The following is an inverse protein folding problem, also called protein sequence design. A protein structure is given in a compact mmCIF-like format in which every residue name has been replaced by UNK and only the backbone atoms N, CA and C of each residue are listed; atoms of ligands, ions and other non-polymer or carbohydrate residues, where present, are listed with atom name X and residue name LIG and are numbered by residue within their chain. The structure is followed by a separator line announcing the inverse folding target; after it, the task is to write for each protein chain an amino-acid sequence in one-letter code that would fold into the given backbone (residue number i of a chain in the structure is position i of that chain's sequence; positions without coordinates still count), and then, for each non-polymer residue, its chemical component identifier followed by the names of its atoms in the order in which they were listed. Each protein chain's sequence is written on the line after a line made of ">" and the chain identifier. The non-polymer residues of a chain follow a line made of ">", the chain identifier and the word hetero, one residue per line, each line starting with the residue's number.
data_IF_903443195138
#
_entry.id   IF_903443195138
#
_cell.length_a   1.000
_cell.length_b   1.000
_cell.length_c   1.000
_cell.angle_alpha   90.00
_cell.angle_beta   90.00
_cell.angle_gamma   90.00
#
_symmetry.space_group_name_H-M   'P 1'
#
loop_
_entity.id
_entity.type
_entity.pdbx_description
1 polymer ?
#
# COMPACT_ATOMS: atom_id res chain seq x y z
N UNK A 1 -47.36 29.62 -39.52
CA UNK A 1 -46.97 28.63 -38.28
C UNK A 1 -46.68 27.42 -38.04
N UNK A 2 -45.50 26.87 -38.43
CA UNK A 2 -44.94 25.82 -38.37
C UNK A 2 -45.60 25.59 -36.52
N UNK A 3 -46.05 24.70 -35.76
CA UNK A 3 -45.89 23.94 -34.32
C UNK A 3 -44.65 23.30 -34.92
N UNK A 4 -43.49 23.84 -33.56
CA UNK A 4 -42.45 22.71 -33.32
C UNK A 4 -43.14 21.83 -32.29
N UNK A 5 -43.05 20.74 -32.91
CA UNK A 5 -43.19 19.87 -31.48
C UNK A 5 -42.37 19.41 -31.24
N UNK A 6 -41.51 20.14 -30.01
CA UNK A 6 -40.04 19.33 -29.34
C UNK A 6 -40.61 17.94 -28.87
N UNK A 7 -40.57 16.53 -29.38
CA UNK A 7 -41.03 15.35 -28.74
C UNK A 7 -39.78 15.73 -27.16
N UNK A 8 -39.43 15.75 -26.07
CA UNK A 8 -39.25 15.10 -25.15
C UNK A 8 -38.82 13.51 -25.26
N UNK A 9 -38.10 13.01 -25.75
CA UNK A 9 -37.53 11.57 -25.56
C UNK A 9 -37.12 11.52 -24.32
N UNK A 10 -38.06 11.03 -23.46
CA UNK A 10 -37.30 10.66 -21.88
C UNK A 10 -36.36 9.55 -22.12
N UNK A 11 -35.12 9.79 -22.41
CA UNK A 11 -33.82 8.53 -21.90
C UNK A 11 -34.56 8.17 -20.33
N UNK A 12 -35.18 6.77 -20.82
CA UNK A 12 -35.42 5.73 -19.91
C UNK A 12 -34.07 5.40 -19.91
N UNK A 13 -33.04 6.05 -18.86
CA UNK A 13 -31.73 5.64 -17.91
C UNK A 13 -31.92 4.59 -17.12
N UNK A 14 -32.20 3.71 -17.73
CA UNK A 14 -32.57 2.46 -16.86
C UNK A 14 -31.51 2.32 -15.71
N UNK A 15 -31.60 2.44 -14.49
CA UNK A 15 -30.81 2.79 -13.18
C UNK A 15 -29.79 1.40 -13.11
N UNK A 16 -28.59 1.86 -13.00
CA UNK A 16 -27.31 0.70 -12.96
C UNK A 16 -27.83 -0.15 -12.43
N UNK A 17 -27.76 -1.50 -12.08
CA UNK A 17 -28.21 -2.49 -11.83
C UNK A 17 -27.21 -2.72 -9.92
N UNK A 18 -28.11 -2.45 -8.90
CA UNK A 18 -28.10 -2.67 -7.83
C UNK A 18 -26.48 -3.30 -7.50
N UNK A 19 -25.24 -2.73 -7.40
CA UNK A 19 -24.34 -3.43 -7.35
C UNK A 19 -23.74 -3.33 -5.47
N UNK A 20 -23.51 -4.17 -5.03
CA UNK A 20 -22.98 -4.25 -3.46
C UNK A 20 -22.27 -3.29 -3.10
N UNK A 21 -21.89 -3.09 -1.78
CA UNK A 21 -20.65 -2.17 -1.62
C UNK A 21 -19.71 -2.47 -1.98
N UNK A 22 -19.25 -3.71 -1.93
CA UNK A 22 -17.86 -4.04 -2.51
C UNK A 22 -17.84 -4.26 -4.17
N UNK A 23 -19.12 -4.83 -4.88
CA UNK A 23 -19.02 -4.26 -6.62
C UNK A 23 -18.38 -2.73 -6.70
N UNK A 24 -18.86 -2.10 -5.46
CA UNK A 24 -19.06 -0.40 -6.64
C UNK A 24 -17.79 -0.18 -6.02
N UNK A 25 -17.01 -0.69 -4.81
CA UNK A 25 -15.42 -0.28 -4.78
C UNK A 25 -14.82 -1.58 -5.17
N UNK A 26 -14.85 -2.67 -5.78
CA UNK A 26 -13.71 -3.43 -7.18
C UNK A 26 -13.97 -2.80 -8.45
N UNK A 27 -14.67 -2.30 -8.64
CA UNK A 27 -14.89 -0.75 -9.90
C UNK A 27 -14.45 -0.03 -9.90
N UNK A 28 -13.46 0.58 -9.11
CA UNK A 28 -12.13 1.28 -9.39
C UNK A 28 -10.85 0.85 -9.35
N UNK A 29 -10.84 -0.84 -9.63
CA UNK A 29 -9.60 -1.20 -9.86
C UNK A 29 -10.00 -2.42 -10.83
N UNK A 30 -10.13 -1.93 -11.99
CA UNK A 30 -10.37 -2.54 -12.88
C UNK A 30 -9.52 -3.80 -13.68
N UNK A 31 -8.53 -3.12 -13.63
CA UNK A 31 -7.18 -3.80 -14.02
C UNK A 31 -6.48 -4.46 -12.81
N UNK A 32 -6.33 -4.08 -11.45
CA UNK A 32 -5.95 -4.57 -10.27
C UNK A 32 -6.70 -5.72 -9.93
N UNK A 33 -7.97 -5.75 -9.72
CA UNK A 33 -9.14 -6.89 -9.16
C UNK A 33 -8.92 -8.12 -9.88
N UNK A 34 -8.91 -8.14 -11.22
CA UNK A 34 -8.83 -9.48 -11.98
C UNK A 34 -7.26 -9.74 -11.60
N UNK A 35 -6.40 -9.36 -12.01
CA UNK A 35 -4.95 -9.57 -11.72
C UNK A 35 -4.52 -10.29 -10.29
N UNK A 36 -5.60 -9.49 -9.33
CA UNK A 36 -5.28 -10.20 -8.01
C UNK A 36 -6.11 -11.08 -7.58
N UNK A 37 -7.37 -11.07 -8.53
CA UNK A 37 -8.24 -12.55 -8.37
C UNK A 37 -7.61 -13.86 -9.16
N UNK A 38 -6.81 -13.63 -10.38
CA UNK A 38 -5.85 -14.27 -11.06
C UNK A 38 -4.87 -14.99 -9.99
N UNK A 39 -4.47 -14.35 -9.42
CA UNK A 39 -2.54 -14.91 -9.24
C UNK A 39 -2.97 -15.11 -7.25
N UNK A 40 -4.50 -14.98 -6.70
CA UNK A 40 -4.38 -15.77 -5.95
C UNK A 40 -5.44 -17.30 -6.40
N UNK A 41 -5.78 -17.44 -7.01
CA UNK A 41 -6.68 -18.67 -7.92
C UNK A 41 -5.68 -19.47 -8.26
N UNK A 42 -4.26 -19.08 -8.92
CA UNK A 42 -3.11 -19.73 -9.02
C UNK A 42 -2.91 -20.35 -7.58
N UNK A 43 -2.52 -19.30 -6.47
CA UNK A 43 -2.08 -20.28 -5.20
C UNK A 43 -2.93 -20.98 -4.60
N UNK A 44 -4.29 -20.67 -4.89
CA UNK A 44 -5.45 -21.46 -4.20
C UNK A 44 -5.33 -22.97 -5.04
N UNK A 45 -4.99 -23.19 -6.03
CA UNK A 45 -4.81 -24.46 -7.13
C UNK A 45 -3.79 -24.65 -6.51
N UNK A 46 -2.61 -23.88 -5.88
CA UNK A 46 -1.19 -24.69 -5.37
C UNK A 46 -1.38 -25.40 -4.04
N UNK A 47 -1.90 -24.72 -3.05
CA UNK A 47 -2.20 -25.29 -1.72
C UNK A 47 -3.54 -25.47 -1.19
N UNK A 48 -4.54 -25.42 -1.91
CA UNK A 48 -5.58 -25.96 -1.35
C UNK A 48 -6.41 -24.68 -0.66
N UNK A 49 -6.06 -23.58 -1.03
CA UNK A 49 -6.75 -22.65 0.10
C UNK A 49 -7.98 -21.91 -0.11
N UNK A 50 -8.85 -20.64 0.03
CA UNK A 50 -9.96 -19.55 0.13
C UNK A 50 -9.32 -18.49 -0.01
N UNK A 51 -8.53 -18.10 -0.59
CA UNK A 51 -8.01 -16.47 -0.96
C UNK A 51 -8.68 -16.11 -1.89
N UNK A 52 -9.43 -16.55 -2.97
CA UNK A 52 -9.97 -16.23 -3.93
C UNK A 52 -11.30 -15.57 -3.70
N UNK A 53 -12.39 -16.92 -3.12
CA UNK A 53 -13.56 -16.67 -2.19
C UNK A 53 -13.55 -15.74 -1.37
N UNK A 54 -12.82 -15.35 -0.43
CA UNK A 54 -12.29 -14.50 0.27
C UNK A 54 -12.17 -12.92 -0.02
N UNK A 55 -11.31 -13.25 -1.26
CA UNK A 55 -11.19 -11.83 -2.12
C UNK A 55 -12.76 -11.48 -2.42
N UNK A 56 -13.41 -12.45 -3.50
CA UNK A 56 -14.74 -11.82 -4.16
C UNK A 56 -15.72 -11.78 -2.57
N UNK A 57 -15.55 -12.25 -1.80
CA UNK A 57 -16.78 -11.77 -0.40
C UNK A 57 -15.81 -10.60 0.37
N UNK A 58 -15.19 -9.27 -0.02
CA UNK A 58 -14.48 -8.59 0.51
C UNK A 58 -15.49 -7.56 0.18
N UNK A 59 -15.99 -7.00 1.51
CA UNK A 59 -16.95 -5.56 1.02
C UNK A 59 -18.24 -5.87 0.58
N UNK A 60 -18.49 -7.04 0.65
CA UNK A 60 -20.28 -7.62 0.42
C UNK A 60 -20.94 -7.19 1.52
N UNK A 61 -20.64 -7.56 2.69
CA UNK A 61 -21.45 -6.86 4.19
C UNK A 61 -20.66 -5.42 4.26
N UNK A 62 -22.23 -4.65 4.29
CA UNK A 62 -21.78 -3.19 4.60
C UNK A 62 -23.25 -2.75 5.33
N UNK A 63 -22.50 -1.68 6.23
CA UNK A 63 -23.82 -0.84 7.16
C UNK A 63 -23.44 0.59 7.17
N UNK A 64 -24.53 1.25 7.25
CA UNK A 64 -24.13 2.81 7.38
C UNK A 64 -24.39 2.77 9.28
N UNK A 65 -23.58 3.45 10.07
CA UNK A 65 -22.97 3.64 11.54
C UNK A 65 -23.15 4.91 12.01
N UNK A 66 -23.65 5.49 13.28
CA UNK A 66 -23.54 6.41 13.90
C UNK A 66 -22.84 6.12 14.97
N UNK A 67 -22.11 7.23 15.28
CA UNK A 67 -21.24 7.39 16.42
C UNK A 67 -22.20 7.87 17.19
N UNK A 68 -22.08 7.14 18.65
CA UNK A 68 -23.05 7.55 19.44
C UNK A 68 -22.89 9.22 20.52
N UNK A 69 -21.69 9.13 20.61
CA UNK A 69 -21.59 10.69 21.12
C UNK A 69 -20.78 11.75 19.96
N UNK A 70 -20.59 11.49 19.13
CA UNK A 70 -20.26 12.77 18.35
C UNK A 70 -20.75 12.76 16.75
N UNK A 71 -21.92 11.80 16.71
CA UNK A 71 -22.79 11.81 15.97
C UNK A 71 -22.08 11.74 14.44
N UNK A 72 -21.15 11.30 14.28
CA UNK A 72 -20.32 11.31 13.12
C UNK A 72 -20.86 9.73 12.33
N UNK A 73 -20.49 9.43 11.14
CA UNK A 73 -21.82 8.90 10.08
C UNK A 73 -20.32 8.23 9.12
N UNK A 74 -20.28 6.71 9.49
CA UNK A 74 -19.31 5.89 9.38
C UNK A 74 -20.05 4.65 8.04
N UNK A 75 -19.09 3.82 7.51
CA UNK A 75 -19.72 3.05 6.53
C UNK A 75 -18.50 1.64 7.48
N UNK A 76 -19.38 0.87 8.02
CA UNK A 76 -18.44 -0.57 8.48
C UNK A 76 -19.06 -1.29 7.26
N UNK A 77 -17.67 -2.26 7.59
CA UNK A 77 -18.00 -3.51 6.17
C UNK A 77 -17.06 -4.08 6.68
N UNK A 78 -17.22 -5.71 6.00
CA UNK A 78 -16.70 -6.68 5.94
C UNK A 78 -15.38 -6.56 4.91
N UNK A 79 -14.07 -7.17 5.76
CA UNK A 79 -12.71 -7.17 4.77
C UNK A 79 -12.45 -8.49 4.88
N UNK A 80 -11.35 -8.96 3.58
CA UNK A 80 -10.96 -9.86 3.87
C UNK A 80 -9.56 -10.69 4.30
N UNK A 81 -8.76 -8.94 4.62
CA UNK A 81 -7.79 -8.57 5.23
C UNK A 81 -6.44 -9.30 4.34
N UNK A 82 -7.08 -9.71 3.75
CA UNK A 82 -5.61 -10.23 2.52
C UNK A 82 -4.74 -9.31 1.56
N UNK A 83 -3.57 -9.47 1.67
CA UNK A 83 -2.37 -8.01 1.16
C UNK A 83 -2.56 -7.44 0.08
N UNK A 84 -2.98 -8.38 -0.82
CA UNK A 84 -2.66 -7.73 -2.40
C UNK A 84 -4.47 -7.30 -2.69
N UNK A 85 -5.52 -7.49 -1.40
CA UNK A 85 -6.64 -6.79 -2.01
C UNK A 85 -6.60 -5.37 -1.94
N UNK A 86 -6.62 -4.69 -3.09
CA UNK A 86 -6.71 -3.60 -3.88
C UNK A 86 -7.76 -2.50 -2.36
N UNK A 87 -9.07 -3.01 -2.28
CA UNK A 87 -9.71 -2.57 -1.41
C UNK A 87 -9.24 -2.18 0.27
N UNK A 88 -8.94 -3.67 0.26
CA UNK A 88 -8.08 -3.30 2.08
C UNK A 88 -6.92 -3.06 2.22
N UNK A 89 -5.98 -3.06 1.14
CA UNK A 89 -5.12 -2.03 0.74
C UNK A 89 -5.05 -1.00 0.87
N UNK A 90 -6.27 -0.03 0.06
CA UNK A 90 -6.58 1.32 -0.11
C UNK A 90 -7.04 1.96 1.82
N UNK A 91 -8.22 1.18 2.51
CA UNK A 91 -8.49 0.92 3.80
C UNK A 91 -7.40 1.58 4.64
N UNK A 92 -6.36 0.51 4.23
CA UNK A 92 -5.17 0.56 4.87
C UNK A 92 -4.18 1.80 5.30
N UNK A 93 -4.51 2.38 3.57
CA UNK A 93 -3.47 3.65 3.38
C UNK A 93 -3.89 5.02 3.84
N UNK A 94 -5.15 4.94 3.86
CA UNK A 94 -6.24 5.82 4.38
C UNK A 94 -5.74 6.25 5.81
N UNK A 95 -5.55 5.39 6.89
CA UNK A 95 -5.45 5.29 7.82
C UNK A 95 -3.99 5.40 8.13
N UNK A 96 -2.79 4.67 7.41
CA UNK A 96 -1.58 5.07 7.30
C UNK A 96 -1.05 6.53 7.05
N UNK A 97 -2.06 7.20 6.16
CA UNK A 97 -1.60 8.40 5.75
C UNK A 97 -1.81 9.13 6.90
N UNK A 98 -2.81 9.02 7.91
CA UNK A 98 -2.81 10.23 8.73
C UNK A 98 -1.87 9.69 9.97
N UNK A 99 -1.73 8.35 10.78
CA UNK A 99 -0.44 8.28 10.96
C UNK A 99 0.77 8.76 10.94
N UNK A 100 1.52 8.89 9.86
CA UNK A 100 2.23 9.49 9.16
C UNK A 100 2.84 11.01 8.67
N UNK A 101 1.30 11.81 8.46
CA UNK A 101 1.08 13.13 8.74
C UNK A 101 1.20 13.44 10.24
N UNK A 102 1.33 12.72 11.10
CA UNK A 102 0.86 13.01 12.90
C UNK A 102 2.41 13.45 12.99
N UNK A 103 3.12 12.13 12.89
CA UNK A 103 4.88 11.93 13.03
C UNK A 103 5.44 12.95 12.15
N UNK A 104 4.90 13.30 11.30
CA UNK A 104 6.13 14.46 9.73
C UNK A 104 5.90 15.37 10.77
N UNK A 105 4.88 16.20 11.42
CA UNK A 105 4.41 17.09 11.86
C UNK A 105 5.67 17.41 13.15
N UNK A 106 6.15 16.28 13.48
CA UNK A 106 7.15 16.66 14.81
C UNK A 106 7.97 16.21 14.18
N UNK A 107 8.69 16.21 13.37
CA UNK A 107 9.94 15.99 12.04
C UNK A 107 10.81 17.39 12.21
N UNK A 108 12.11 17.36 12.58
CA UNK A 108 12.86 18.67 12.54
C UNK A 108 13.14 18.76 10.99
N UNK A 109 13.67 17.67 10.10
CA UNK A 109 13.41 17.62 8.98
C UNK A 109 13.85 16.18 8.07
N UNK A 110 12.28 16.85 7.37
CA UNK A 110 11.97 15.52 6.44
C UNK A 110 13.04 14.94 4.96
N UNK A 111 13.28 13.79 4.90
CA UNK A 111 13.72 13.20 4.09
C UNK A 111 12.99 12.09 3.35
N UNK A 112 12.90 11.60 2.45
CA UNK A 112 12.65 10.53 1.39
C UNK A 112 13.93 10.26 0.82
N UNK A 113 14.31 9.01 1.34
CA UNK A 113 15.50 8.07 0.69
C UNK A 113 14.80 6.80 -0.29
N UNK A 114 15.52 6.62 -1.47
CA UNK A 114 14.98 5.72 -2.33
C UNK A 114 16.18 4.75 -2.35
N UNK A 115 16.41 3.36 -2.25
CA UNK A 115 17.56 2.93 -2.40
C UNK A 115 17.40 1.49 -3.48
N UNK A 116 18.00 1.49 -4.43
CA UNK A 116 17.95 0.61 -5.47
C UNK A 116 18.83 -0.44 -5.58
N UNK A 117 18.07 -1.80 -5.76
CA UNK A 117 19.12 -3.26 -5.97
C UNK A 117 19.59 -3.00 -7.21
N UNK A 118 20.60 -3.34 -7.56
CA UNK A 118 21.12 -3.19 -9.16
C UNK A 118 20.35 -4.75 -9.58
N UNK A 119 20.07 -4.59 -10.67
CA UNK A 119 19.26 -5.81 -11.61
C UNK A 119 20.16 -7.26 -11.28
N UNK A 120 19.37 -8.32 -10.94
CA UNK A 120 20.62 -9.72 -10.77
C UNK A 120 19.35 -10.49 -11.51
N UNK A 121 20.03 -11.70 -12.08
CA UNK A 121 19.53 -12.79 -12.52
C UNK A 121 18.62 -13.71 -11.17
N UNK A 122 19.49 -13.41 -10.16
CA UNK A 122 18.96 -13.95 -8.85
C UNK A 122 17.43 -14.57 -8.72
N UNK A 123 17.03 -15.14 -7.91
CA UNK A 123 15.22 -15.27 -7.69
C UNK A 123 15.05 -14.17 -6.58
N UNK A 124 13.40 -13.88 -7.21
CA UNK A 124 13.27 -12.64 -6.09
C UNK A 124 13.57 -12.74 -4.77
N UNK A 125 13.16 -13.65 -4.02
CA UNK A 125 13.47 -13.92 -2.49
C UNK A 125 14.64 -14.22 -2.44
N UNK A 126 15.75 -14.29 -2.40
CA UNK A 126 17.25 -14.06 -2.42
C UNK A 126 17.32 -12.14 -2.76
N UNK A 127 17.07 -11.86 -3.95
CA UNK A 127 17.30 -10.82 -4.04
C UNK A 127 16.43 -9.72 -2.94
N UNK A 128 15.45 -10.05 -2.54
CA UNK A 128 14.73 -9.25 -1.33
C UNK A 128 15.52 -9.52 -0.39
N UNK A 129 16.02 -10.69 0.18
CA UNK A 129 17.02 -10.97 1.56
C UNK A 129 17.98 -10.49 1.66
N UNK A 130 18.47 -9.91 0.70
CA UNK A 130 19.92 -9.62 0.05
C UNK A 130 19.56 -8.02 0.47
N UNK A 131 18.60 -7.65 0.30
CA UNK A 131 18.07 -6.20 0.19
C UNK A 131 17.84 -5.82 1.52
N UNK A 132 16.96 -6.71 2.17
CA UNK A 132 16.77 -6.18 3.55
C UNK A 132 18.23 -6.59 4.75
N UNK A 133 18.63 -7.17 4.32
CA UNK A 133 20.32 -7.31 5.39
C UNK A 133 21.31 -5.76 4.86
N UNK A 134 21.41 -5.93 3.47
CA UNK A 134 22.02 -4.69 3.16
C UNK A 134 21.16 -3.50 4.09
N UNK A 135 19.76 -2.99 3.81
CA UNK A 135 19.05 -1.87 4.41
C UNK A 135 19.67 -2.01 5.94
N UNK A 136 19.52 -3.17 6.91
CA UNK A 136 19.86 -3.62 7.92
C UNK A 136 21.19 -2.40 8.40
N UNK A 137 21.95 -3.47 7.45
CA UNK A 137 23.71 -2.55 7.80
C UNK A 137 23.43 -1.47 7.87
N UNK A 138 22.88 -0.75 6.99
CA UNK A 138 22.94 0.45 6.45
C UNK A 138 22.23 1.44 7.61
N UNK A 139 21.15 1.30 8.04
CA UNK A 139 20.19 1.94 9.24
C UNK A 139 21.13 1.44 10.22
N UNK A 140 21.78 0.69 10.91
CA UNK A 140 22.95 0.22 12.34
C UNK A 140 24.17 0.83 11.61
N UNK A 141 24.60 1.36 10.64
CA UNK A 141 26.14 1.75 10.83
C UNK A 141 25.77 3.34 11.52
N UNK A 142 27.28 3.61 12.20
CA UNK A 142 27.36 4.77 13.10
C UNK A 142 27.13 6.12 12.53
N UNK A 143 27.33 5.87 11.61
CA UNK A 143 27.02 7.42 10.47
C UNK A 143 25.48 7.52 10.49
N UNK A 144 24.85 6.72 9.79
CA UNK A 144 23.41 7.00 9.60
C UNK A 144 22.97 7.16 11.20
N UNK A 145 23.04 6.33 12.02
CA UNK A 145 22.59 6.44 13.53
C UNK A 145 23.00 7.77 14.10
N UNK A 146 24.03 8.39 14.32
CA UNK A 146 24.11 10.13 14.26
C UNK A 146 23.21 10.91 13.72
N UNK A 147 22.73 10.66 12.31
CA UNK A 147 22.04 12.15 11.90
C UNK A 147 20.77 11.45 11.47
N UNK A 148 20.08 10.17 11.67
CA UNK A 148 18.99 10.21 11.72
C UNK A 148 18.48 10.02 13.41
N UNK A 149 17.15 10.57 13.15
CA UNK A 149 16.06 10.93 15.11
C UNK A 149 15.62 9.73 14.75
N UNK A 150 14.42 9.13 13.70
CA UNK A 150 13.72 8.30 13.14
C UNK A 150 13.00 8.38 11.64
N UNK A 151 12.51 7.12 11.47
CA UNK A 151 12.55 7.00 10.30
C UNK A 151 10.90 5.76 9.98
N UNK A 152 10.22 5.70 8.87
CA UNK A 152 9.47 4.81 8.32
C UNK A 152 10.26 3.66 7.01
N UNK A 153 10.46 2.71 6.94
CA UNK A 153 10.77 2.52 5.54
C UNK A 153 9.49 1.76 4.74
N UNK A 154 9.47 1.08 3.78
CA UNK A 154 8.58 0.54 3.06
C UNK A 154 8.97 -0.01 1.83
N UNK A 155 8.64 -1.38 1.24
CA UNK A 155 9.12 -2.05 -0.04
C UNK A 155 8.29 -1.45 -1.24
N UNK A 156 9.02 -1.19 -2.38
CA UNK A 156 8.34 -1.41 -3.80
C UNK A 156 9.15 -2.55 -4.66
N UNK A 157 8.66 -3.24 -4.88
CA UNK A 157 8.64 -3.98 -6.35
C UNK A 157 8.31 -3.80 -7.28
N UNK A 158 9.09 -3.81 -8.46
CA UNK A 158 8.34 -3.68 -9.95
C UNK A 158 9.14 -4.80 -10.78
N UNK A 159 8.29 -4.78 -11.57
CA UNK A 159 8.82 -5.46 -13.25
C UNK A 159 9.18 -4.79 -14.19
N UNK A 160 10.46 -4.98 -14.98
CA UNK A 160 10.77 -4.14 -15.58
C UNK A 160 10.80 -4.88 -16.87
N UNK A 161 10.13 -4.43 -18.27
CA UNK A 161 9.99 -5.37 -19.06
C UNK A 161 10.97 -5.51 -19.76
N UNK A 162 11.75 -4.20 -20.21
CA UNK A 162 12.95 -3.83 -20.79
C UNK A 162 14.20 -4.90 -20.39
N UNK A 163 13.79 -5.18 -19.20
CA UNK A 163 15.57 -5.73 -18.35
C UNK A 163 14.69 -7.39 -18.22
N UNK A 164 13.48 -7.76 -18.46
CA UNK A 164 12.65 -8.58 -17.97
C UNK A 164 13.32 -9.52 -16.50
N UNK A 165 13.02 -8.55 -15.77
CA UNK A 165 13.53 -8.73 -14.83
C UNK A 165 12.93 -7.74 -13.46
N UNK A 166 12.97 -8.13 -12.26
CA UNK A 166 12.70 -7.58 -11.09
C UNK A 166 13.64 -6.30 -10.34
N UNK A 167 13.27 -5.82 -10.14
CA UNK A 167 13.59 -4.11 -9.73
C UNK A 167 13.26 -4.10 -8.36
N UNK A 168 13.91 -4.30 -7.34
CA UNK A 168 13.21 -4.08 -5.43
C UNK A 168 13.88 -3.17 -5.30
N UNK A 169 13.06 -2.40 -4.27
CA UNK A 169 13.39 -0.61 -3.99
C UNK A 169 12.62 -1.15 -2.77
N UNK A 170 13.92 -0.33 -1.46
CA UNK A 170 13.54 0.35 -0.78
C UNK A 170 13.70 1.53 -0.47
N UNK A 171 12.62 2.69 0.02
CA UNK A 171 11.86 3.54 0.28
C UNK A 171 11.83 3.68 1.85
N UNK A 172 12.64 4.99 2.35
CA UNK A 172 12.16 4.99 3.47
C UNK A 172 12.30 6.70 4.19
N UNK A 173 10.84 7.13 4.58
CA UNK A 173 10.50 8.68 5.26
C UNK A 173 11.60 8.47 6.31
N UNK A 174 12.42 9.51 6.44
CA UNK A 174 13.44 9.82 7.26
C UNK A 174 13.39 11.39 8.48
N UNK A 175 13.62 11.36 9.41
CA UNK A 175 13.55 12.61 10.23
C UNK A 175 15.13 12.07 10.05
N UNK A 176 15.56 13.35 9.78
CA UNK A 176 17.23 13.27 9.35
C UNK A 176 18.37 14.82 9.29
N UNK A 177 19.34 14.97 9.72
CA UNK A 177 20.04 15.97 9.55
C UNK A 177 20.28 15.89 7.90
N UNK A 178 21.52 17.03 7.48
CA UNK A 178 21.83 16.95 6.30
C UNK A 178 22.98 15.44 5.73
N UNK A 179 22.60 14.73 4.77
CA UNK A 179 22.79 13.39 4.65
C UNK A 179 23.53 13.69 2.72
N UNK A 180 24.70 13.95 2.74
CA UNK A 180 25.59 13.42 1.94
C UNK A 180 24.96 12.85 0.41
N UNK A 181 24.43 12.85 -0.51
CA UNK A 181 24.33 11.13 -1.22
C UNK A 181 25.05 10.38 -1.59
N UNK A 182 26.29 11.19 -1.94
CA UNK A 182 27.80 9.96 -1.48
C UNK A 182 28.04 9.68 -0.80
N UNK A 183 27.95 9.91 0.45
CA UNK A 183 28.13 9.10 1.80
C UNK A 183 27.11 8.09 1.91
N UNK A 184 25.50 7.71 1.38
CA UNK A 184 24.51 7.20 1.11
C UNK A 184 25.09 5.78 0.27
N UNK A 185 25.84 6.43 -0.77
CA UNK A 185 25.88 5.57 -2.29
C UNK A 185 26.98 4.68 -1.91
N UNK A 186 27.78 5.53 -1.27
CA UNK A 186 29.35 4.46 -1.23
C UNK A 186 28.94 3.41 -0.39
N UNK A 187 28.02 3.73 0.89
CA UNK A 187 27.78 2.52 2.18
C UNK A 187 27.02 1.47 1.59
N UNK A 188 25.86 2.11 0.26
CA UNK A 188 24.89 1.40 -0.30
C UNK A 188 25.75 -0.10 -0.90
N UNK A 189 26.46 0.68 -1.89
CA UNK A 189 27.71 0.04 -2.29
C UNK A 189 27.95 -1.15 -2.07
N UNK A 190 29.06 -0.38 -0.52
CA UNK A 190 29.68 -1.76 0.03
C UNK A 190 29.08 -2.42 0.83
N UNK A 191 27.57 -2.47 1.21
CA UNK A 191 26.57 -3.19 1.56
C UNK A 191 25.94 -4.00 0.97
N UNK A 192 25.58 -3.64 -0.25
CA UNK A 192 24.72 -4.26 -1.17
C UNK A 192 25.94 -5.04 -2.23
N UNK A 193 27.27 -4.95 -2.21
CA UNK A 193 28.66 -5.62 -2.98
C UNK A 193 28.39 -5.11 -4.62
N UNK A 194 27.62 -3.69 -4.73
CA UNK A 194 27.84 -2.83 -6.15
C UNK A 194 26.53 -1.67 -6.27
N UNK A 195 25.72 -2.14 -5.72
CA UNK A 195 24.59 -1.38 -5.68
C UNK A 195 24.60 0.01 -5.27
N UNK A 196 25.32 0.92 -6.13
CA UNK A 196 24.99 2.17 -5.91
C UNK A 196 24.14 3.50 -5.51
N UNK A 197 23.18 3.23 -6.83
CA UNK A 197 21.47 3.72 -7.11
C UNK A 197 21.32 4.27 -5.52
N UNK A 198 21.17 5.61 -5.23
CA UNK A 198 20.32 6.31 -4.46
C UNK A 198 19.19 7.28 -5.01
N UNK A 199 18.43 8.23 -4.10
CA UNK A 199 18.15 9.43 -4.53
C UNK A 199 17.45 9.51 -3.00
N UNK A 200 17.99 10.81 -2.71
CA UNK A 200 17.65 11.40 -1.19
C UNK A 200 16.99 12.70 -1.33
N UNK A 201 16.53 13.19 -1.06
CA UNK A 201 15.35 14.60 -1.18
C UNK A 201 14.22 14.87 0.34
N UNK A 202 14.75 16.17 0.44
CA UNK A 202 14.01 16.68 0.98
C UNK A 202 12.66 16.62 0.91
N UNK A 203 11.80 16.39 2.00
CA UNK A 203 10.16 15.87 1.83
C UNK A 203 9.65 17.37 2.44
N UNK A 204 8.73 18.28 1.62
CA UNK A 204 8.06 19.05 1.90
C UNK A 204 7.03 19.22 2.48
N UNK A 205 6.64 18.68 2.51
CA UNK A 205 4.73 18.46 2.44
C UNK A 205 4.55 17.06 3.45
N UNK A 206 3.50 17.26 4.29
CA UNK A 206 3.11 16.35 4.97
C UNK A 206 1.75 14.97 4.05
N UNK A 207 1.61 15.38 3.11
CA UNK A 207 0.49 15.22 2.00
C UNK A 207 1.90 14.20 1.19
N UNK A 208 2.78 14.88 0.85
CA UNK A 208 3.69 13.66 0.09
C UNK A 208 3.88 12.97 0.67
N UNK A 209 4.79 13.00 2.08
CA UNK A 209 5.16 11.98 2.90
C UNK A 209 4.05 10.59 2.60
N UNK A 210 2.75 11.10 3.41
CA UNK A 210 1.61 10.74 3.97
C UNK A 210 1.62 9.56 2.22
N UNK A 211 1.41 10.07 1.76
CA UNK A 211 0.96 9.73 0.47
C UNK A 211 2.14 8.73 -0.45
N UNK A 212 2.80 9.01 -0.42
CA UNK A 212 4.27 8.32 -0.55
C UNK A 212 4.49 6.88 -0.05
N UNK A 213 4.54 6.85 0.80
CA UNK A 213 4.12 6.09 2.41
C UNK A 213 3.31 4.62 1.95
N UNK A 214 1.99 5.58 2.52
CA UNK A 214 0.68 5.01 2.39
C UNK A 214 0.47 4.48 1.31
N UNK A 215 0.95 4.49 -0.47
CA UNK A 215 0.97 3.95 -1.58
C UNK A 215 1.62 2.23 -1.30
N UNK A 216 2.80 2.11 -0.45
CA UNK A 216 3.43 1.75 -0.51
C UNK A 216 3.46 0.17 0.31
N UNK A 217 3.08 0.98 1.69
CA UNK A 217 3.54 -0.02 3.26
C UNK A 217 2.28 -0.97 2.85
N UNK A 218 1.23 -0.43 2.55
CA UNK A 218 0.04 -1.89 2.30
C UNK A 218 0.41 -2.62 1.34
N UNK A 219 0.69 -2.52 -0.28
CA UNK A 219 1.12 -3.37 -1.08
C UNK A 219 2.17 -2.87 -1.96
N UNK A 220 3.37 -3.62 -1.64
CA UNK A 220 4.41 -3.35 -2.52
C UNK A 220 4.66 -3.65 -3.46
N UNK A 221 3.99 -3.40 -4.81
CA UNK A 221 3.56 -3.75 -6.11
C UNK A 221 2.49 -3.53 -6.57
N UNK A 222 2.10 -3.75 -7.59
CA UNK A 222 0.52 -3.72 -8.58
C UNK A 222 0.78 -4.63 -9.13
N UNK A 223 0.22 -5.91 -8.92
CA UNK A 223 0.17 -7.01 -10.11
C UNK A 223 -0.55 -6.99 -11.32
N UNK A 224 -1.46 -5.71 -11.54
CA UNK A 224 -1.63 -5.67 -12.84
C UNK A 224 -0.29 -5.29 -14.06
N UNK A 225 0.26 -4.54 -13.72
CA UNK A 225 1.77 -4.16 -13.91
C UNK A 225 2.45 -5.70 -14.25
N UNK A 226 2.42 -6.58 -13.51
CA UNK A 226 3.38 -7.28 -13.46
C UNK A 226 2.44 -8.89 -14.57
N UNK A 227 3.86 -9.63 -15.45
CA UNK A 227 3.03 -10.31 -16.33
C UNK A 227 2.60 -11.76 -15.77
N UNK A 228 1.30 -12.33 -16.29
CA UNK A 228 0.37 -13.34 -15.71
C UNK A 228 1.47 -13.88 -14.85
N UNK A 229 2.21 -14.73 -15.40
CA UNK A 229 3.06 -15.96 -14.95
C UNK A 229 3.88 -15.95 -13.88
N UNK A 230 4.47 -14.31 -13.35
CA UNK A 230 5.28 -13.73 -12.26
C UNK A 230 4.23 -13.47 -11.30
N UNK A 231 2.97 -13.12 -11.07
CA UNK A 231 2.50 -12.59 -10.26
C UNK A 231 2.38 -13.34 -9.02
N UNK A 232 2.16 -14.25 -8.87
CA UNK A 232 2.52 -15.68 -8.08
C UNK A 232 3.49 -15.35 -7.46
N UNK A 233 4.72 -15.50 -8.27
CA UNK A 233 6.17 -15.61 -7.28
C UNK A 233 6.32 -14.35 -6.59
N UNK A 234 5.93 -12.99 -7.09
CA UNK A 234 5.64 -11.93 -6.27
C UNK A 234 4.99 -12.07 -5.13
N UNK A 235 3.78 -12.83 -4.77
CA UNK A 235 3.42 -12.66 -3.66
C UNK A 235 3.58 -13.48 -2.83
N UNK A 236 4.22 -14.65 -3.64
CA UNK A 236 4.65 -15.64 -2.64
C UNK A 236 6.06 -15.40 -1.76
N UNK A 237 7.32 -14.69 -2.87
CA UNK A 237 8.52 -14.29 -2.57
C UNK A 237 8.12 -12.89 -1.16
N UNK A 238 7.29 -12.65 -0.96
CA UNK A 238 6.77 -11.11 -0.37
C UNK A 238 5.86 -12.01 1.00
N UNK A 239 5.18 -13.33 0.64
CA UNK A 239 4.58 -13.85 2.15
C UNK A 239 5.00 -13.71 3.44
N UNK A 240 4.40 -13.49 4.58
CA UNK A 240 5.41 -13.17 5.82
C UNK A 240 6.69 -12.33 5.54
N UNK A 241 6.63 -11.88 5.05
CA UNK A 241 7.53 -10.26 4.94
C UNK A 241 7.37 -9.51 5.38
N UNK A 242 7.71 -8.50 6.41
CA UNK A 242 7.41 -7.28 6.54
C UNK A 242 7.18 -6.25 5.84
N UNK A 243 6.65 -5.63 5.16
CA UNK A 243 6.52 -4.54 3.83
C UNK A 243 6.73 -3.37 4.27
N UNK A 244 6.80 -3.48 5.45
CA UNK A 244 6.57 -1.82 6.40
C UNK A 244 7.41 -1.85 7.57
N UNK A 245 8.22 -0.43 7.93
CA UNK A 245 8.20 -0.74 9.56
C UNK A 245 8.88 0.67 9.79
N UNK A 246 8.89 0.70 11.45
CA UNK A 246 8.96 2.20 12.21
C UNK A 246 10.21 2.26 13.05
N UNK A 247 11.49 3.29 12.59
CA UNK A 247 12.24 3.21 14.02
C UNK A 247 12.28 4.69 15.05
N UNK A 248 12.85 4.23 15.75
CA UNK A 248 13.30 5.43 17.26
C UNK A 248 12.09 6.51 16.92
N UNK A 249 12.57 7.87 16.83
CA UNK A 249 11.24 8.50 16.74
C UNK A 249 10.11 8.32 16.41
N UNK A 250 9.93 7.33 15.05
CA UNK A 250 8.88 6.70 13.95
C UNK A 250 8.32 5.57 15.02
N UNK A 251 8.89 4.84 15.94
CA UNK A 251 7.44 3.75 16.99
C UNK A 251 6.54 4.29 17.46
N UNK A 252 5.90 5.13 17.62
CA UNK A 252 4.68 5.49 18.03
C UNK A 252 4.12 5.75 16.42
N UNK A 253 4.17 5.78 15.67
CA UNK A 253 3.26 5.74 14.44
C UNK A 253 2.77 4.02 14.26
N UNK A 254 1.87 3.89 14.17
CA UNK A 254 0.88 3.03 14.01
C UNK A 254 0.95 2.81 12.47
N UNK A 255 1.51 0.81 12.43
CA UNK A 255 1.81 0.70 10.79
C UNK A 255 -0.15 0.08 10.47
N UNK A 256 -0.88 -0.49 11.67
CA UNK A 256 -2.20 -0.95 11.26
C UNK A 256 -3.07 -0.39 12.27
N UNK A 257 -4.03 -0.35 11.92
CA UNK A 257 -5.60 -0.08 12.85
C UNK A 257 -5.61 -0.71 14.18
N UNK A 258 -5.78 0.12 15.11
CA UNK A 258 -6.01 -0.66 16.24
C UNK A 258 -7.30 -1.18 16.29
N UNK A 259 -7.55 -2.05 16.93
CA UNK A 259 -8.67 -3.04 17.34
C UNK A 259 -9.56 -2.11 17.74
N UNK A 260 -11.04 -2.02 17.39
CA UNK A 260 -11.58 -1.16 17.61
C UNK A 260 -12.18 -1.56 19.07
N UNK A 261 -12.09 0.06 20.14
CA UNK A 261 -12.54 -0.29 21.72
C UNK A 261 -13.89 0.60 21.46
N UNK A 262 -14.50 0.63 20.80
CA UNK A 262 -15.68 1.55 20.74
C UNK A 262 -16.68 0.97 20.36
N UNK A 263 -16.81 -0.09 20.09
CA UNK A 263 -18.00 -1.05 19.48
C UNK A 263 -18.86 -0.45 19.83
N UNK A 264 -19.15 -0.58 21.13
CA UNK A 264 -20.23 -0.05 21.56
C UNK A 264 -21.35 1.33 21.43
N UNK A 265 -20.01 2.20 21.49
CA UNK A 265 -19.86 3.70 21.18
C UNK A 265 -20.99 3.53 19.38
N UNK A 266 -21.28 2.61 18.52
CA UNK A 266 -21.63 2.81 17.33
C UNK A 266 -22.76 1.70 16.88
N UNK A 267 -23.68 2.57 16.69
CA UNK A 267 -25.17 2.63 16.32
C UNK A 267 -25.59 2.01 14.81
N UNK A 268 -25.79 0.83 14.10
CA UNK A 268 -26.28 0.82 13.01
C UNK A 268 -27.47 1.24 12.91
N UNK A 269 -27.26 2.18 11.24
CA UNK A 269 -28.69 2.91 10.46
C UNK A 269 -29.13 1.78 9.60
N UNK A 270 -28.66 1.17 8.87
CA UNK A 270 -29.32 0.36 7.68
C UNK A 270 -27.97 0.06 6.99
N UNK A 271 -28.60 -1.33 6.26
CA UNK A 271 -27.66 -1.98 5.17
C UNK A 271 -27.39 -1.13 3.97
N UNK A 272 -26.27 -1.06 3.87
CA UNK A 272 -25.98 -1.16 1.59
C UNK A 272 -27.20 -1.32 1.23
N UNK A 273 -27.34 -2.58 1.17
CA UNK A 273 -28.45 -3.33 0.28
C UNK A 273 -29.87 -2.30 0.19
N UNK A 274 -30.14 -1.63 1.48
CA UNK A 274 -31.76 -1.02 1.97
C UNK A 274 -31.58 0.15 1.55
N UNK A 275 -30.61 1.14 1.32
CA UNK A 275 -30.22 2.27 0.37
C UNK A 275 -29.99 2.26 -1.27
#
# INVERSE_FOLDING_TARGET
>A
PCPTSVHTEETLCAPPPRRTYGEELRSHYPNEWPATADAYSAWDSDDGGSRLDRLEECRSLAWFAIHLTDHTVTVLSSACHLRWCPCCAQARANYLSHSVADWYSTCKSAKLLTLTLRHTDEPLEDQLDHLYEAFGKLLRCKYMRARVRGWIWFFQVKWIHETDGWHPHIHALLDADYIPKVEISTRWAKYTQGSYIVNIKACWSAESAANHVSRYATRPGTLSSVPPDRRLQLMQALHGRRIVGACRSAKSVSLSPPKATDKDQWRTLGSYEQV
#
